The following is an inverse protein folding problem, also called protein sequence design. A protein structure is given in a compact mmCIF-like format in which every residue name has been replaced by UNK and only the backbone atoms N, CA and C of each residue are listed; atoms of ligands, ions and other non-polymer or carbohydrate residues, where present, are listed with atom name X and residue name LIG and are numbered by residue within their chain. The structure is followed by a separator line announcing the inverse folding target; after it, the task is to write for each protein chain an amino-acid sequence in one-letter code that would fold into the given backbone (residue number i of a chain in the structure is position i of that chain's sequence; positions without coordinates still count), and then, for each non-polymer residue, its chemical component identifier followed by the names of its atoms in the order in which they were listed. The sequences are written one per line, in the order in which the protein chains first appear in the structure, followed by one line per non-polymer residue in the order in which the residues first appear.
data_IF_792068352660
#
_entry.id   IF_792068352660
#
_cell.length_a   1.000
_cell.length_b   1.000
_cell.length_c   1.000
_cell.angle_alpha   90.00
_cell.angle_beta   90.00
_cell.angle_gamma   90.00
#
_symmetry.space_group_name_H-M   'P 1'
#
loop_
_entity.id
_entity.type
_entity.pdbx_description
1 polymer ?
#
# COMPACT_ATOMS: atom_id res chain seq x y z
N UNK A 1 45.04 -5.53 -0.46
CA UNK A 1 43.67 -5.58 -0.72
C UNK A 1 42.42 -7.17 -0.86
N UNK A 2 41.63 -7.35 -0.07
CA UNK A 2 41.36 -8.22 -0.16
C UNK A 2 40.68 -8.91 -1.22
N UNK A 3 40.67 -10.28 -2.19
CA UNK A 3 40.07 -10.55 -3.35
C UNK A 3 38.69 -10.39 -3.01
N UNK A 4 38.26 -9.53 -4.46
CA UNK A 4 36.61 -9.98 -4.37
C UNK A 4 37.01 -11.38 -4.17
N UNK A 5 35.83 -12.11 -3.70
CA UNK A 5 35.27 -13.38 -4.11
C UNK A 5 34.16 -13.75 -4.58
N UNK A 6 34.72 -14.14 -5.61
CA UNK A 6 33.42 -14.97 -6.63
C UNK A 6 32.83 -16.38 -6.56
N UNK A 7 31.47 -15.40 -6.33
CA UNK A 7 30.38 -16.83 -6.27
C UNK A 7 29.69 -17.33 -7.57
N UNK A 8 30.50 -16.65 -8.90
CA UNK A 8 29.98 -17.40 -9.63
C UNK A 8 29.35 -18.54 -9.86
N UNK A 9 28.25 -19.11 -10.08
CA UNK A 9 27.98 -20.69 -10.06
C UNK A 9 27.30 -21.25 -8.68
N UNK A 10 27.61 -20.24 -7.33
CA UNK A 10 27.16 -20.66 -6.06
C UNK A 10 25.81 -20.49 -6.05
N UNK A 11 25.13 -21.51 -5.30
CA UNK A 11 23.82 -21.63 -4.76
C UNK A 11 23.32 -21.12 -3.32
N UNK A 12 22.56 -20.14 -3.37
CA UNK A 12 22.16 -19.50 -1.90
C UNK A 12 20.27 -19.67 -2.04
N UNK A 13 19.93 -20.70 -1.62
CA UNK A 13 18.60 -21.51 -0.92
C UNK A 13 18.11 -21.67 -2.88
N UNK A 14 17.02 -20.63 -3.17
CA UNK A 14 16.51 -21.02 -4.61
C UNK A 14 17.23 -20.18 -5.52
N UNK A 15 18.29 -19.26 -4.64
CA UNK A 15 18.89 -18.50 -5.97
C UNK A 15 20.04 -19.30 -6.28
N UNK A 16 20.41 -18.61 -7.92
CA UNK A 16 22.06 -19.14 -8.17
C UNK A 16 22.77 -17.63 -9.04
N UNK A 17 23.92 -17.80 -8.27
CA UNK A 17 24.45 -16.36 -8.81
C UNK A 17 25.51 -16.34 -10.09
N UNK A 18 24.60 -16.24 -11.02
CA UNK A 18 25.28 -16.13 -12.70
C UNK A 18 26.01 -15.06 -12.86
N UNK A 19 26.01 -14.02 -12.31
CA UNK A 19 27.32 -13.08 -12.49
C UNK A 19 27.78 -11.93 -12.12
N UNK A 20 28.85 -11.24 -12.07
CA UNK A 20 28.65 -9.72 -11.42
C UNK A 20 27.78 -8.54 -11.94
N UNK A 21 26.73 -8.02 -10.86
CA UNK A 21 26.08 -6.89 -11.67
C UNK A 21 26.18 -5.62 -11.41
N UNK A 22 27.71 -5.17 -10.63
CA UNK A 22 28.15 -4.50 -10.27
C UNK A 22 28.46 -4.08 -8.71
N UNK A 23 28.47 -2.68 -8.32
CA UNK A 23 29.15 -2.54 -6.76
C UNK A 23 27.71 -1.83 -6.44
N UNK A 24 27.33 -1.97 -4.85
CA UNK A 24 26.63 -0.96 -4.27
C UNK A 24 27.41 -0.18 -3.25
N UNK A 25 26.25 0.67 -3.23
CA UNK A 25 26.90 2.12 -2.35
C UNK A 25 27.46 1.83 -0.58
N UNK A 26 27.70 0.48 -0.19
CA UNK A 26 28.61 0.21 0.81
C UNK A 26 29.85 -0.47 0.60
N UNK A 27 29.87 -0.66 -0.89
CA UNK A 27 31.35 -0.79 -1.36
C UNK A 27 30.91 -2.74 -1.97
N UNK A 28 29.90 -3.39 -1.27
CA UNK A 28 29.87 -4.49 -1.93
C UNK A 28 30.00 -4.91 -3.12
N UNK A 29 30.09 -6.34 -3.63
CA UNK A 29 29.48 -6.74 -4.78
C UNK A 29 28.31 -7.21 -4.74
N UNK A 30 27.40 -7.00 -5.96
CA UNK A 30 26.10 -6.60 -6.76
C UNK A 30 26.38 -8.10 -7.40
N UNK A 31 25.41 -9.27 -7.26
CA UNK A 31 25.50 -10.41 -8.18
C UNK A 31 23.66 -10.55 -8.88
N UNK A 32 23.77 -10.59 -9.84
CA UNK A 32 22.85 -11.15 -10.78
C UNK A 32 22.65 -12.88 -10.14
N UNK A 33 21.01 -13.05 -10.08
CA UNK A 33 20.76 -14.29 -9.80
C UNK A 33 19.80 -14.52 -10.26
N UNK A 34 19.95 -15.91 -10.70
CA UNK A 34 18.40 -16.70 -11.04
C UNK A 34 17.76 -17.77 -9.92
N UNK A 35 16.42 -17.23 -10.00
CA UNK A 35 15.67 -17.84 -9.17
C UNK A 35 14.87 -19.82 -9.64
N UNK A 36 15.11 -20.32 -8.32
CA UNK A 36 14.17 -21.86 -9.19
C UNK A 36 12.63 -21.59 -9.97
N UNK A 37 12.43 -20.45 -9.10
CA UNK A 37 10.92 -19.72 -9.34
C UNK A 37 10.80 -19.79 -10.91
N UNK A 38 12.05 -19.24 -11.74
CA UNK A 38 12.42 -19.06 -12.86
C UNK A 38 12.00 -17.15 -12.51
N UNK A 39 11.94 -16.54 -12.20
CA UNK A 39 12.59 -14.68 -12.04
C UNK A 39 13.78 -15.04 -11.60
N UNK A 40 14.37 -14.02 -11.69
CA UNK A 40 15.81 -12.98 -11.73
C UNK A 40 15.83 -12.03 -10.40
N UNK A 41 16.79 -11.70 -9.88
CA UNK A 41 16.96 -10.89 -8.73
C UNK A 41 18.64 -10.18 -9.11
N UNK A 42 18.80 -8.75 -8.61
CA UNK A 42 20.03 -8.40 -7.87
C UNK A 42 20.02 -8.18 -7.01
N UNK A 43 21.30 -9.25 -6.05
CA UNK A 43 21.37 -9.08 -4.55
C UNK A 43 22.79 -8.59 -4.17
N UNK A 44 23.05 -8.30 -3.07
CA UNK A 44 24.50 -7.93 -2.15
C UNK A 44 24.95 -9.42 -2.03
N UNK A 45 26.22 -9.28 -2.44
CA UNK A 45 27.51 -10.73 -1.74
C UNK A 45 27.05 -11.10 -0.54
N UNK A 46 27.36 -9.91 0.66
CA UNK A 46 27.00 -10.22 1.98
C UNK A 46 25.76 -10.68 1.97
N UNK A 47 24.27 -10.58 1.50
CA UNK A 47 23.16 -10.55 2.21
C UNK A 47 23.01 -12.26 1.84
N UNK A 48 23.59 -12.28 0.18
CA UNK A 48 23.96 -13.97 -0.36
C UNK A 48 24.67 -14.88 0.76
N UNK A 49 25.87 -14.59 1.00
CA UNK A 49 26.32 -15.49 1.62
C UNK A 49 26.13 -15.59 2.97
N UNK A 50 25.93 -14.33 3.85
CA UNK A 50 25.01 -14.68 5.23
C UNK A 50 23.54 -14.91 5.15
N UNK A 51 23.17 -15.81 4.08
CA UNK A 51 21.57 -16.43 4.29
C UNK A 51 20.28 -15.57 4.55
N UNK A 52 20.55 -13.90 4.10
CA UNK A 52 19.75 -13.00 4.71
C UNK A 52 18.37 -13.03 3.22
N UNK A 53 19.28 -13.76 1.90
CA UNK A 53 18.09 -13.73 0.92
C UNK A 53 18.36 -15.40 0.19
N UNK A 54 16.97 -15.43 -0.05
CA UNK A 54 17.18 -17.21 -0.07
C UNK A 54 16.49 -17.01 -1.57
N UNK A 55 15.80 -16.05 -1.94
CA UNK A 55 15.02 -16.18 -3.08
C UNK A 55 14.52 -14.96 -3.55
N UNK A 56 14.15 -14.94 -4.89
CA UNK A 56 13.85 -13.36 -5.37
C UNK A 56 12.38 -13.13 -4.66
N UNK A 57 11.70 -13.26 -3.73
CA UNK A 57 10.74 -13.17 -3.05
C UNK A 57 9.70 -13.94 -2.92
N UNK A 58 9.62 -14.93 -3.82
CA UNK A 58 8.99 -16.61 -4.25
C UNK A 58 8.20 -17.25 -3.00
N UNK A 59 9.88 -17.22 -1.92
CA UNK A 59 9.62 -18.30 -0.90
C UNK A 59 8.46 -17.70 -0.04
N UNK A 60 8.74 -16.00 0.29
CA UNK A 60 7.98 -15.33 1.36
C UNK A 60 6.53 -15.39 0.93
N UNK A 61 5.91 -14.84 -0.51
CA UNK A 61 4.70 -15.42 -1.31
C UNK A 61 4.24 -16.66 -1.15
N UNK A 62 4.81 -17.61 -1.00
CA UNK A 62 4.51 -19.32 -0.64
C UNK A 62 3.92 -19.32 0.48
N UNK A 63 4.91 -18.78 1.66
CA UNK A 63 4.63 -18.90 2.88
C UNK A 63 3.37 -18.17 3.34
N UNK A 64 3.40 -16.55 2.85
CA UNK A 64 2.54 -15.83 3.20
C UNK A 64 0.69 -16.88 2.69
N UNK A 65 1.34 -17.16 1.11
CA UNK A 65 -0.08 -17.78 0.69
C UNK A 65 -0.13 -18.98 1.91
N UNK A 66 -0.13 -20.03 2.34
CA UNK A 66 0.03 -20.99 3.37
C UNK A 66 -0.66 -20.35 4.25
N UNK A 67 0.26 -19.36 4.80
CA UNK A 67 -0.44 -18.71 6.04
C UNK A 67 -1.53 -18.47 6.30
N UNK A 68 -2.52 -17.99 4.66
CA UNK A 68 -3.48 -17.44 4.67
C UNK A 68 -4.86 -18.73 4.80
N UNK A 69 -4.21 -19.63 3.94
CA UNK A 69 -4.88 -20.47 4.22
C UNK A 69 -4.65 -21.77 5.44
N UNK A 70 -3.87 -21.20 6.22
CA UNK A 70 -3.62 -22.42 7.08
C UNK A 70 -4.45 -21.37 8.56
N UNK A 71 -4.60 -20.30 8.61
CA UNK A 71 -5.65 -19.72 9.46
C UNK A 71 -7.39 -20.15 9.12
N UNK A 72 -8.43 -20.83 9.67
CA UNK A 72 -9.62 -20.99 9.71
C UNK A 72 -10.40 -20.00 9.14
N UNK A 73 -10.15 -18.87 10.61
CA UNK A 73 -10.73 -17.98 10.70
C UNK A 73 -10.88 -16.79 9.19
N UNK A 74 -9.41 -16.66 8.56
CA UNK A 74 -9.27 -15.86 7.25
C UNK A 74 -10.02 -16.93 6.30
N UNK A 75 -10.04 -18.13 6.87
CA UNK A 75 -10.65 -19.20 5.03
C UNK A 75 -12.12 -18.47 5.35
N UNK A 76 -12.97 -18.69 6.25
CA UNK A 76 -14.02 -18.95 6.72
C UNK A 76 -14.64 -17.28 6.33
N UNK A 77 -13.67 -16.43 5.98
CA UNK A 77 -14.45 -14.90 5.51
C UNK A 77 -13.40 -14.58 4.36
N UNK A 78 -13.12 -15.53 3.59
CA UNK A 78 -12.58 -15.74 2.48
C UNK A 78 -13.32 -15.49 1.27
N UNK A 79 -13.67 -14.47 0.64
CA UNK A 79 -14.84 -14.35 -0.61
C UNK A 79 -15.79 -13.57 0.06
N UNK A 80 -15.73 -13.03 1.02
CA UNK A 80 -16.94 -12.66 2.10
C UNK A 80 -16.98 -10.69 1.34
N UNK A 81 -18.03 -10.63 1.03
CA UNK A 81 -17.86 -9.57 0.07
C UNK A 81 -17.93 -8.05 0.78
N UNK A 82 -18.62 -8.31 2.41
CA UNK A 82 -18.23 -7.55 4.07
C UNK A 82 -16.70 -7.34 4.00
N UNK A 83 -16.19 -8.29 3.56
CA UNK A 83 -14.76 -8.17 4.25
C UNK A 83 -13.28 -7.43 2.88
N UNK A 84 -13.57 -7.46 1.83
CA UNK A 84 -14.05 -6.58 0.73
C UNK A 84 -13.77 -5.33 1.31
N UNK A 85 -13.21 -4.20 1.90
CA UNK A 85 -13.55 -3.25 1.83
C UNK A 85 -13.64 -2.85 0.52
N UNK A 86 -15.11 -3.15 0.12
CA UNK A 86 -15.48 -1.99 -1.24
C UNK A 86 -15.21 -0.44 -0.98
N UNK A 87 -14.25 -0.37 -1.66
CA UNK A 87 -13.95 0.79 -2.38
C UNK A 87 -15.09 0.50 -3.80
N UNK A 88 -16.22 0.40 -3.70
CA UNK A 88 -17.16 0.58 -4.84
C UNK A 88 -16.41 1.81 -5.41
N UNK A 89 -15.85 1.88 -7.03
CA UNK A 89 -14.97 2.03 -7.49
C UNK A 89 -14.71 3.76 -7.48
N UNK A 90 -15.14 4.72 -6.42
CA UNK A 90 -15.79 6.04 -6.76
C UNK A 90 -16.13 6.23 -5.31
N UNK A 91 -16.11 5.85 -4.05
CA UNK A 91 -16.44 6.40 -2.76
C UNK A 91 -15.65 5.54 -1.65
N UNK A 92 -14.10 6.00 -0.93
CA UNK A 92 -13.64 5.29 -0.07
C UNK A 92 -14.64 5.34 1.84
N UNK A 93 -14.42 4.34 1.61
CA UNK A 93 -15.43 4.04 3.11
C UNK A 93 -14.95 5.29 4.29
N UNK A 94 -13.59 5.93 4.30
CA UNK A 94 -13.59 7.18 5.17
C UNK A 94 -14.05 7.84 4.74
N UNK A 95 -15.11 8.26 3.54
CA UNK A 95 -16.08 9.52 3.26
C UNK A 95 -17.65 9.62 3.70
N UNK A 96 -17.51 8.35 4.65
CA UNK A 96 -18.48 8.10 5.13
C UNK A 96 -18.82 7.66 6.17
N UNK A 97 -17.67 6.80 7.08
CA UNK A 97 -17.79 6.80 8.16
C UNK A 97 -16.48 7.77 9.22
N UNK A 98 -17.16 8.45 10.04
CA UNK A 98 -16.04 9.21 10.89
C UNK A 98 -14.81 8.66 11.59
N UNK A 99 -13.66 9.40 11.20
CA UNK A 99 -12.72 9.19 11.81
C UNK A 99 -12.22 9.36 13.03
N UNK A 100 -11.72 8.46 14.40
CA UNK A 100 -11.37 9.13 15.66
C UNK A 100 -10.33 10.45 15.95
N UNK A 101 -9.71 10.75 14.59
CA UNK A 101 -8.98 11.69 14.25
C UNK A 101 -9.78 12.98 13.70
N UNK A 102 -11.02 13.04 13.76
CA UNK A 102 -11.91 14.29 12.95
C UNK A 102 -12.46 15.13 14.52
N UNK A 103 -11.92 16.42 14.08
CA UNK A 103 -11.63 17.33 15.56
C UNK A 103 -13.25 17.83 15.02
N UNK A 104 -13.69 18.08 14.30
CA UNK A 104 -14.74 19.20 13.46
C UNK A 104 -16.22 18.50 14.03
N UNK A 105 -16.29 17.08 13.67
CA UNK A 105 -17.41 16.25 14.35
C UNK A 105 -17.90 15.48 12.67
N UNK A 106 -17.92 16.37 11.83
CA UNK A 106 -18.27 16.19 10.55
C UNK A 106 -17.71 15.76 9.57
N UNK A 107 -17.28 14.82 8.86
CA UNK A 107 -16.39 14.03 7.83
C UNK A 107 -16.57 14.59 6.59
N UNK A 108 -15.48 15.55 5.97
CA UNK A 108 -14.99 15.83 4.92
C UNK A 108 -14.96 17.68 5.26
N UNK A 109 -15.34 18.09 6.86
CA UNK A 109 -15.23 19.42 6.89
C UNK A 109 -14.02 19.35 8.26
N UNK A 110 -13.18 20.30 7.37
CA UNK A 110 -12.14 20.68 8.40
C UNK A 110 -11.66 21.67 8.65
N UNK A 111 -11.06 22.55 9.70
CA UNK A 111 -10.87 24.14 10.06
C UNK A 111 -9.45 23.97 9.41
N UNK A 112 -9.61 25.58 8.67
CA UNK A 112 -7.93 25.43 8.03
C UNK A 112 -7.23 26.90 9.25
N UNK A 113 -6.76 26.63 9.95
CA UNK A 113 -5.85 27.83 10.81
C UNK A 113 -4.70 28.61 10.51
N UNK A 114 -4.37 28.32 8.77
CA UNK A 114 -3.89 29.24 8.00
C UNK A 114 -4.46 30.45 7.46
N UNK A 115 -5.81 29.73 6.60
CA UNK A 115 -6.73 30.97 5.96
C UNK A 115 -7.73 31.39 7.15
N UNK A 116 -7.80 30.89 8.15
CA UNK A 116 -8.94 31.02 8.99
C UNK A 116 -10.76 30.54 8.56
N UNK A 117 -10.68 29.63 7.79
CA UNK A 117 -11.67 29.47 7.29
C UNK A 117 -12.08 27.94 7.32
N UNK A 118 -13.62 27.81 7.36
CA UNK A 118 -13.77 26.20 7.26
C UNK A 118 -13.74 25.38 5.66
N UNK A 119 -12.85 24.41 5.91
CA UNK A 119 -13.08 23.38 4.41
C UNK A 119 -13.99 22.64 4.48
N UNK A 120 -15.07 22.63 3.24
CA UNK A 120 -15.60 21.30 3.11
C UNK A 120 -15.36 20.38 1.91
N UNK A 121 -14.84 19.50 2.07
CA UNK A 121 -13.85 18.26 1.09
C UNK A 121 -15.06 17.12 0.50
N UNK A 122 -15.37 16.73 -0.71
CA UNK A 122 -16.11 15.54 -0.79
C UNK A 122 -15.59 14.98 -2.31
N UNK A 123 -15.00 13.73 -2.00
CA UNK A 123 -14.07 13.11 -3.15
C UNK A 123 -15.57 12.14 -3.81
N UNK A 124 -15.63 12.09 -5.13
CA UNK A 124 -16.64 11.03 -5.09
C UNK A 124 -16.27 10.87 -7.33
N UNK A 125 -16.32 9.09 -7.12
CA UNK A 125 -16.08 9.22 -8.35
C UNK A 125 -14.10 9.53 -9.07
N UNK A 126 -14.12 9.52 -8.41
CA UNK A 126 -12.19 9.70 -8.59
C UNK A 126 -12.01 11.21 -8.84
N UNK A 127 -12.82 12.15 -8.61
CA UNK A 127 -12.74 13.82 -8.80
C UNK A 127 -13.29 14.47 -7.16
N UNK A 128 -12.79 15.60 -7.06
CA UNK A 128 -13.23 16.29 -6.04
C UNK A 128 -14.64 17.19 -6.27
N UNK A 129 -15.59 16.78 -6.11
CA UNK A 129 -16.82 17.12 -6.77
C UNK A 129 -17.25 18.88 -5.60
N UNK A 130 -16.36 18.88 -4.16
CA UNK A 130 -16.41 19.74 -3.27
C UNK A 130 -15.21 19.74 -3.14
N UNK A 131 -14.85 20.85 -3.11
CA UNK A 131 -13.53 21.92 -2.67
C UNK A 131 -13.42 23.21 -1.93
N UNK A 132 -14.23 23.30 -1.34
CA UNK A 132 -14.45 24.89 -0.98
C UNK A 132 -14.46 25.63 0.27
N UNK A 133 -14.18 26.89 0.38
CA UNK A 133 -13.69 27.52 1.90
C UNK A 133 -15.17 28.53 2.36
N UNK A 134 -15.27 27.90 3.14
CA UNK A 134 -16.44 28.64 3.73
C UNK A 134 -16.08 29.74 5.11
N UNK A 135 -16.58 30.89 5.73
CA UNK A 135 -16.11 31.35 6.66
C UNK A 135 -16.88 31.08 8.29
N UNK A 136 -18.20 30.09 8.02
CA UNK A 136 -19.12 29.29 9.00
C UNK A 136 -18.79 28.30 8.85
N UNK A 137 -18.69 27.27 10.33
CA UNK A 137 -18.92 25.90 9.81
C UNK A 137 -20.31 25.43 9.65
N UNK A 138 -21.57 26.06 9.91
CA UNK A 138 -23.15 26.12 9.28
C UNK A 138 -22.70 25.82 7.75
N UNK A 139 -22.10 26.59 6.92
CA UNK A 139 -22.51 26.44 5.91
C UNK A 139 -21.83 25.89 5.40
N UNK A 140 -20.27 25.20 5.83
CA UNK A 140 -19.32 24.07 5.27
C UNK A 140 -20.06 22.80 5.17
N UNK A 141 -20.62 22.70 6.56
CA UNK A 141 -21.75 21.59 6.68
C UNK A 141 -22.88 21.29 5.99
N UNK A 142 -23.84 22.20 5.44
CA UNK A 142 -24.90 22.32 4.67
C UNK A 142 -24.32 22.04 3.39
N UNK A 143 -23.03 22.58 2.75
CA UNK A 143 -22.44 22.03 1.66
C UNK A 143 -22.12 21.00 1.82
N UNK A 144 -21.66 20.52 2.51
CA UNK A 144 -21.39 18.87 2.52
C UNK A 144 -22.42 18.00 2.32
N UNK A 145 -23.97 18.36 3.47
CA UNK A 145 -24.65 17.62 3.26
C UNK A 145 -25.35 17.73 2.20
N UNK A 146 -25.46 18.47 1.48
CA UNK A 146 -26.35 18.88 -0.05
C UNK A 146 -25.68 18.09 -0.68
N UNK A 147 -24.29 18.30 -0.97
CA UNK A 147 -23.78 17.08 -1.97
C UNK A 147 -23.72 15.57 -1.36
N UNK A 148 -23.92 15.55 -0.50
CA UNK A 148 -23.88 14.05 -0.11
C UNK A 148 -25.30 13.39 -0.37
N UNK A 149 -26.58 14.36 0.10
CA UNK A 149 -27.88 13.93 -0.46
C UNK A 149 -28.00 13.98 -1.74
N UNK A 150 -27.59 15.12 -3.15
CA UNK A 150 -27.10 14.60 -4.07
C UNK A 150 -26.39 13.41 -5.07
N UNK A 151 -25.40 13.32 -3.82
CA UNK A 151 -24.51 12.19 -4.88
C UNK A 151 -24.53 10.64 -4.32
N UNK A 152 -25.32 10.54 -2.96
CA UNK A 152 -25.18 9.25 -2.72
C UNK A 152 -27.05 8.79 -2.60
N UNK A 153 -28.03 9.92 -2.42
CA UNK A 153 -29.63 9.33 -2.74
C UNK A 153 -29.96 9.82 -4.36
N UNK A 154 -29.22 10.49 -4.98
CA UNK A 154 -30.06 10.43 -6.06
C UNK A 154 -29.61 9.38 -7.13
N UNK A 155 -28.76 7.75 -6.74
CA UNK A 155 -28.56 6.80 -7.71
C UNK A 155 -29.72 6.16 -7.85
N UNK A 156 -30.45 6.69 -8.70
CA UNK A 156 -32.05 5.30 -9.25
C UNK A 156 -31.63 5.44 -10.82
#
# INVERSE_FOLDING_TARGET
MAAAIDITGQHFGRLTAMYRAGRAKNGNALWFCQCSCGRTCVVDSYVLRHGKTRSCGCLAAEQSRRNIFNNPEVVSRMGDPRNLKIHDHHTDVSSLKKSKRNTSGVVGVSYDKQSHSWVAHFYFKGHYVLNKHFDHFEDAVRARHAIEQQYLLHQE
#
